data_IF_769538035495
#
_entry.id   IF_769538035495
#
_cell.length_a   1.000
_cell.length_b   1.000
_cell.length_c   1.000
_cell.angle_alpha   90.00
_cell.angle_beta   90.00
_cell.angle_gamma   90.00
#
_symmetry.space_group_name_H-M   'P 1'
#
loop_
_entity.id
_entity.type
_entity.pdbx_description
1 polymer ?
#
# COMPACT_ATOMS: atom_id res chain seq x y z
N UNK A 1 58.47 -28.32 11.39
CA UNK A 1 58.40 -28.12 9.90
C UNK A 1 60.00 -27.89 9.40
N UNK A 2 60.91 -28.58 8.94
CA UNK A 2 62.27 -27.73 8.78
C UNK A 2 62.18 -26.87 7.47
N UNK A 3 62.33 -25.07 8.20
CA UNK A 3 62.81 -24.48 6.99
C UNK A 3 63.49 -24.63 5.73
N UNK A 4 63.28 -24.54 4.76
CA UNK A 4 63.92 -24.54 3.73
C UNK A 4 64.97 -23.49 3.76
N UNK A 5 66.08 -24.31 3.75
CA UNK A 5 67.23 -23.32 3.58
C UNK A 5 67.65 -22.04 2.68
N UNK A 6 66.87 -22.45 1.44
CA UNK A 6 67.10 -20.91 0.58
C UNK A 6 66.21 -19.64 0.91
N UNK A 7 65.28 -19.76 2.01
CA UNK A 7 64.62 -18.90 2.53
C UNK A 7 64.68 -18.50 3.89
N UNK A 8 65.81 -19.35 5.04
CA UNK A 8 65.78 -19.10 6.23
C UNK A 8 66.73 -17.77 6.79
N UNK A 9 67.26 -17.15 6.15
CA UNK A 9 68.19 -15.89 6.09
C UNK A 9 67.78 -14.40 6.25
N UNK A 10 66.66 -14.50 4.75
CA UNK A 10 65.57 -13.71 4.26
C UNK A 10 64.82 -12.70 5.62
N UNK A 11 65.25 -11.39 5.64
CA UNK A 11 64.08 -10.70 6.09
C UNK A 11 62.81 -10.43 5.51
N UNK A 12 61.67 -10.52 6.23
CA UNK A 12 60.33 -10.17 5.02
C UNK A 12 59.36 -11.29 5.48
N UNK A 13 60.32 -12.88 5.25
CA UNK A 13 59.80 -13.88 4.84
C UNK A 13 58.73 -14.28 5.59
N UNK A 14 56.95 -14.79 5.77
CA UNK A 14 56.43 -15.06 6.58
C UNK A 14 56.31 -16.99 6.85
N UNK A 15 56.96 -17.16 7.66
CA UNK A 15 57.52 -18.59 8.27
C UNK A 15 55.90 -19.50 8.25
N UNK A 16 54.98 -19.16 9.55
CA UNK A 16 54.32 -19.53 9.85
C UNK A 16 52.50 -19.22 9.29
N UNK A 17 52.71 -18.79 8.11
CA UNK A 17 51.50 -19.05 7.44
C UNK A 17 51.86 -19.81 6.63
N UNK A 18 50.19 -20.48 5.88
CA UNK A 18 49.92 -21.72 5.06
C UNK A 18 50.28 -21.24 3.72
N UNK A 19 50.83 -21.72 3.22
CA UNK A 19 51.11 -21.47 1.59
C UNK A 19 50.33 -21.20 0.29
N UNK A 20 49.01 -22.33 0.90
CA UNK A 20 47.63 -22.69 0.14
C UNK A 20 46.31 -21.75 0.85
N UNK A 21 45.47 -20.98 0.53
CA UNK A 21 44.53 -20.82 1.16
C UNK A 21 43.03 -21.22 0.53
N UNK A 22 42.44 -22.28 1.11
CA UNK A 22 41.53 -23.10 0.20
C UNK A 22 40.21 -22.38 1.47
N UNK A 23 39.09 -22.21 0.41
CA UNK A 23 38.10 -21.90 1.17
C UNK A 23 37.50 -23.46 1.57
N UNK A 24 37.35 -23.70 2.91
CA UNK A 24 37.05 -25.41 3.34
C UNK A 24 35.52 -25.46 2.73
N UNK A 25 35.90 -25.92 1.41
CA UNK A 25 34.79 -25.81 0.35
C UNK A 25 33.78 -27.58 0.72
N UNK A 26 32.60 -27.27 1.84
CA UNK A 26 32.06 -28.75 1.71
C UNK A 26 31.52 -29.18 0.65
N UNK A 27 30.79 -30.21 0.41
CA UNK A 27 30.65 -30.95 -0.60
C UNK A 27 29.37 -30.42 -1.30
N UNK A 28 29.14 -30.05 -2.98
CA UNK A 28 28.07 -29.41 -2.79
C UNK A 28 26.81 -29.43 -2.69
N UNK A 29 26.41 -30.82 -2.21
CA UNK A 29 25.11 -31.58 -1.49
C UNK A 29 24.78 -30.95 -0.25
N UNK A 30 26.34 -30.79 0.69
CA UNK A 30 26.33 -29.83 1.78
C UNK A 30 26.29 -28.57 1.87
N UNK A 31 26.18 -27.90 0.74
CA UNK A 31 26.16 -26.27 0.86
C UNK A 31 24.75 -25.75 0.88
N UNK A 32 23.75 -26.67 0.09
CA UNK A 32 22.88 -26.02 0.03
C UNK A 32 21.90 -25.98 1.63
N UNK A 33 22.16 -26.66 2.52
CA UNK A 33 21.32 -26.25 3.71
C UNK A 33 21.81 -25.27 4.51
N UNK A 34 23.27 -24.53 4.08
CA UNK A 34 23.33 -23.56 4.65
C UNK A 34 22.38 -22.22 4.01
N UNK A 35 22.38 -22.29 2.48
CA UNK A 35 21.73 -21.62 2.48
C UNK A 35 20.20 -20.68 2.63
N UNK A 36 19.75 -22.05 3.46
CA UNK A 36 18.37 -21.62 3.97
C UNK A 36 18.72 -21.01 5.22
N UNK A 37 19.69 -21.50 5.81
CA UNK A 37 20.23 -20.43 6.73
C UNK A 37 20.06 -18.87 7.01
N UNK A 38 20.89 -18.78 5.58
CA UNK A 38 21.43 -17.40 5.30
C UNK A 38 20.10 -16.18 4.78
N UNK A 39 19.00 -17.08 3.99
CA UNK A 39 17.89 -16.44 3.59
C UNK A 39 17.40 -15.97 5.15
N UNK A 40 16.97 -16.52 6.24
CA UNK A 40 16.51 -16.30 7.11
C UNK A 40 17.16 -15.28 8.05
N UNK A 41 18.11 -15.42 7.92
CA UNK A 41 19.39 -14.50 8.38
C UNK A 41 19.36 -12.85 8.17
N UNK A 42 19.79 -13.39 6.89
CA UNK A 42 19.98 -12.09 6.02
C UNK A 42 18.78 -10.78 5.74
N UNK A 43 17.61 -11.47 6.27
CA UNK A 43 16.75 -10.77 6.01
C UNK A 43 16.45 -9.32 7.06
N UNK A 44 16.37 -8.09 6.10
CA UNK A 44 16.38 -6.92 7.13
C UNK A 44 15.44 -6.61 8.35
N UNK A 45 15.45 -6.67 9.29
CA UNK A 45 14.49 -6.62 10.42
C UNK A 45 13.31 -5.40 10.25
N UNK A 46 13.89 -4.64 9.29
CA UNK A 46 13.02 -3.70 8.82
C UNK A 46 11.65 -3.93 8.10
N UNK A 47 11.98 -5.25 7.06
CA UNK A 47 11.22 -5.73 5.91
C UNK A 47 10.31 -7.30 6.68
N UNK A 48 8.80 -6.48 6.55
CA UNK A 48 7.76 -7.75 7.23
C UNK A 48 7.73 -8.71 5.92
N UNK A 49 7.36 -9.86 6.20
CA UNK A 49 7.18 -10.72 5.25
C UNK A 49 5.65 -11.11 5.42
N UNK A 50 5.21 -10.72 4.28
CA UNK A 50 3.60 -11.29 4.60
C UNK A 50 3.19 -12.88 4.04
N UNK A 51 2.79 -13.41 4.56
CA UNK A 51 1.96 -14.47 4.02
C UNK A 51 1.16 -14.22 3.72
N UNK A 52 0.74 -14.54 1.97
CA UNK A 52 -0.35 -14.44 1.36
C UNK A 52 -0.82 -16.22 0.81
N UNK A 53 -2.70 -16.20 1.36
CA UNK A 53 -3.03 -17.13 1.20
C UNK A 53 -3.81 -17.17 -0.05
N UNK A 54 -3.63 -18.01 -1.54
CA UNK A 54 -4.18 -17.45 -2.99
C UNK A 54 -5.44 -17.68 -2.43
N UNK A 55 -6.11 -18.90 -1.73
CA UNK A 55 -7.22 -19.02 -1.37
C UNK A 55 -7.90 -17.74 -0.86
N UNK A 56 -7.52 -17.09 0.41
CA UNK A 56 -8.16 -16.22 1.11
C UNK A 56 -8.05 -15.03 0.26
N UNK A 57 -6.78 -14.72 -0.56
CA UNK A 57 -6.99 -13.68 -1.96
C UNK A 57 -8.28 -13.46 -2.44
N UNK A 58 -8.67 -14.79 -3.08
CA UNK A 58 -9.15 -14.71 -4.36
C UNK A 58 -11.24 -14.93 -3.64
N UNK A 59 -11.01 -15.43 -2.09
CA UNK A 59 -12.49 -14.92 -1.48
C UNK A 59 -12.69 -13.49 -1.70
N UNK A 60 -11.36 -12.19 -0.85
CA UNK A 60 -11.86 -10.85 -0.62
C UNK A 60 -12.32 -10.89 -2.14
N UNK A 61 -11.03 -10.83 -3.76
CA UNK A 61 -11.54 -9.91 -4.39
C UNK A 61 -12.47 -10.61 -5.76
N UNK A 62 -13.62 -12.03 -5.07
CA UNK A 62 -14.25 -13.18 -5.99
C UNK A 62 -15.31 -11.91 -6.08
N UNK A 63 -16.01 -10.93 -5.25
CA UNK A 63 -17.37 -10.11 -5.40
C UNK A 63 -16.88 -8.92 -6.40
N UNK A 64 -15.59 -8.50 -6.70
CA UNK A 64 -15.15 -7.60 -6.98
C UNK A 64 -15.22 -7.20 -8.47
N UNK A 65 -16.13 -6.61 -8.92
CA UNK A 65 -16.35 -6.26 -10.50
C UNK A 65 -15.12 -5.15 -11.02
N UNK A 66 -14.71 -4.78 -12.04
CA UNK A 66 -14.18 -3.95 -13.24
C UNK A 66 -14.48 -3.87 -14.52
N UNK A 67 -14.94 -1.89 -14.17
CA UNK A 67 -15.58 -1.93 -15.40
C UNK A 67 -14.18 -1.31 -16.42
N UNK A 68 -14.06 -2.03 -17.49
CA UNK A 68 -13.06 -1.40 -18.92
C UNK A 68 -13.86 -0.39 -19.97
N UNK A 69 -14.67 -0.36 -19.68
CA UNK A 69 -15.64 0.40 -20.57
C UNK A 69 -15.11 2.33 -21.47
N UNK A 70 -14.36 2.88 -20.22
CA UNK A 70 -13.93 3.51 -20.75
C UNK A 70 -12.65 4.48 -20.22
N UNK A 71 -11.41 2.88 -20.07
CA UNK A 71 -10.23 3.10 -20.24
C UNK A 71 -9.16 3.43 -20.54
N UNK A 72 -8.50 4.76 -20.49
CA UNK A 72 -7.60 5.39 -20.94
C UNK A 72 -6.15 5.41 -20.85
N UNK A 73 -5.47 4.51 -20.61
CA UNK A 73 -4.11 4.69 -20.27
C UNK A 73 -2.65 5.19 -21.08
N UNK A 74 -3.52 5.76 -22.27
CA UNK A 74 -2.88 6.44 -23.46
C UNK A 74 -1.50 7.57 -22.84
N UNK A 75 -0.55 8.33 -23.13
CA UNK A 75 0.36 9.35 -23.06
C UNK A 75 -0.38 10.82 -23.47
N UNK A 76 -2.10 10.75 -24.23
CA UNK A 76 -2.61 11.29 -25.12
C UNK A 76 -2.61 12.43 -23.92
N UNK A 77 -2.54 13.69 -23.76
CA UNK A 77 -2.71 14.55 -22.87
C UNK A 77 -3.95 15.49 -23.24
N UNK A 78 -4.63 15.01 -24.99
CA UNK A 78 -5.90 15.19 -25.21
C UNK A 78 -7.80 15.45 -24.62
N UNK A 79 -8.43 16.11 -23.97
CA UNK A 79 -9.64 15.78 -23.67
C UNK A 79 -9.87 15.67 -21.98
N UNK A 80 -11.45 15.10 -21.62
CA UNK A 80 -11.06 15.28 -20.16
C UNK A 80 -10.68 14.06 -19.54
N UNK A 81 -9.79 14.42 -18.44
CA UNK A 81 -8.90 13.35 -17.52
C UNK A 81 -8.64 11.76 -17.75
N UNK A 82 -7.42 11.56 -17.88
CA UNK A 82 -7.60 9.95 -18.20
C UNK A 82 -8.17 9.29 -16.74
N UNK A 83 -9.23 8.51 -17.32
CA UNK A 83 -9.74 6.77 -16.46
C UNK A 83 -9.80 6.01 -16.90
N UNK A 84 -8.76 5.38 -15.59
CA UNK A 84 -8.49 4.27 -15.33
C UNK A 84 -9.35 3.18 -15.44
N UNK A 85 -9.57 1.87 -14.28
CA UNK A 85 -10.00 1.13 -14.37
C UNK A 85 -11.34 1.66 -13.30
N UNK A 86 -12.19 2.09 -13.73
CA UNK A 86 -13.77 2.44 -12.33
C UNK A 86 -13.90 0.67 -11.75
N UNK A 87 -13.89 0.89 -10.31
CA UNK A 87 -14.31 -0.29 -9.53
C UNK A 87 -15.91 0.07 -9.18
N UNK A 88 -16.73 -0.62 -9.95
CA UNK A 88 -18.01 -0.68 -9.24
C UNK A 88 -17.98 -1.19 -8.17
N UNK A 89 -17.65 -0.63 -7.06
CA UNK A 89 -17.72 -0.73 -5.71
C UNK A 89 -19.52 -0.39 -5.03
N UNK A 90 -20.12 -1.50 -4.58
CA UNK A 90 -21.34 -0.83 -3.99
C UNK A 90 -21.37 -0.08 -2.84
N UNK A 91 -19.76 0.73 -2.55
CA UNK A 91 -19.75 1.12 -1.15
C UNK A 91 -19.59 2.63 -1.51
N UNK A 92 -21.00 3.95 -1.34
CA UNK A 92 -20.87 4.70 -1.63
C UNK A 92 -19.41 6.07 -2.04
N UNK A 93 -19.42 6.10 -2.99
CA UNK A 93 -19.00 7.48 -3.03
C UNK A 93 -19.60 8.32 -3.17
N UNK A 94 -19.27 9.51 -1.85
CA UNK A 94 -19.54 10.54 -2.18
C UNK A 94 -18.66 11.57 -3.51
N UNK A 95 -19.55 11.76 -4.46
CA UNK A 95 -18.81 12.57 -5.33
C UNK A 95 -18.70 13.79 -5.23
N UNK A 96 -17.08 14.55 -5.81
CA UNK A 96 -16.71 15.85 -5.14
C UNK A 96 -18.05 16.75 -5.54
N UNK A 97 -17.50 17.92 -4.71
CA UNK A 97 -19.05 19.05 -5.85
C UNK A 97 -19.18 19.39 -7.25
N UNK A 98 -17.85 19.16 -7.99
CA UNK A 98 -17.70 19.02 -9.41
C UNK A 98 -18.13 17.94 -10.26
N UNK A 99 -18.41 16.83 -10.06
CA UNK A 99 -18.96 15.97 -10.64
C UNK A 99 -20.64 15.69 -10.70
N UNK A 100 -20.99 16.38 -10.37
CA UNK A 100 -22.73 16.54 -10.21
C UNK A 100 -23.07 15.82 -11.86
N UNK A 101 -22.51 16.22 -13.05
CA UNK A 101 -23.05 16.00 -14.23
C UNK A 101 -22.42 14.35 -14.64
N UNK A 102 -22.19 13.97 -13.68
CA UNK A 102 -22.05 12.02 -14.12
C UNK A 102 -22.66 11.40 -12.83
N UNK A 103 -23.77 12.03 -12.41
CA UNK A 103 -24.37 11.15 -11.08
C UNK A 103 -25.23 10.24 -11.72
N UNK A 104 -25.45 8.87 -11.11
CA UNK A 104 -26.07 7.70 -11.51
C UNK A 104 -27.18 8.31 -10.92
N UNK A 105 -28.39 7.44 -11.81
CA UNK A 105 -29.85 8.22 -10.55
C UNK A 105 -30.13 8.04 -9.45
N UNK A 106 -29.60 6.85 -8.99
CA UNK A 106 -29.36 6.14 -7.43
C UNK A 106 -28.91 7.38 -6.97
N UNK A 107 -27.62 7.67 -7.17
CA UNK A 107 -26.71 8.53 -6.33
C UNK A 107 -27.39 9.82 -6.48
N UNK A 108 -28.17 10.53 -7.49
CA UNK A 108 -29.06 11.62 -7.11
C UNK A 108 -30.01 11.78 -6.61
N UNK A 109 -30.80 10.64 -6.34
CA UNK A 109 -31.91 10.31 -5.21
C UNK A 109 -31.39 10.18 -3.75
N UNK A 110 -30.14 9.56 -3.47
CA UNK A 110 -29.89 9.53 -2.47
C UNK A 110 -29.31 10.78 -2.05
N UNK A 111 -28.31 11.90 -2.95
CA UNK A 111 -27.88 12.50 -2.24
C UNK A 111 -29.00 14.08 -2.13
N UNK A 112 -30.32 14.04 -3.06
CA UNK A 112 -31.25 14.41 -2.66
C UNK A 112 -32.31 14.34 -1.38
N UNK A 113 -32.45 13.31 -1.19
CA UNK A 113 -32.58 12.74 -0.01
C UNK A 113 -32.03 13.16 1.36
N UNK A 114 -30.42 12.95 1.26
CA UNK A 114 -29.53 13.91 2.82
C UNK A 114 -29.26 15.11 2.15
N UNK A 115 -29.80 16.13 1.16
CA UNK A 115 -29.83 17.42 1.12
C UNK A 115 -31.24 18.10 1.90
N UNK A 116 -32.16 17.11 1.20
CA UNK A 116 -33.76 17.71 1.72
C UNK A 116 -33.76 17.43 3.81
N UNK A 117 -33.11 16.25 3.97
CA UNK A 117 -32.55 15.82 5.45
C UNK A 117 -32.27 17.16 6.54
N UNK A 118 -30.89 17.62 5.41
CA UNK A 118 -30.36 18.39 6.46
C UNK A 118 -30.43 19.57 5.91
N UNK A 119 -31.51 20.35 5.62
CA UNK A 119 -32.02 21.49 5.12
C UNK A 119 -33.33 21.47 6.23
N UNK A 120 -33.83 20.48 6.40
CA UNK A 120 -34.96 20.02 7.26
C UNK A 120 -34.43 20.41 8.68
N UNK A 121 -33.25 19.49 8.87
CA UNK A 121 -32.59 20.06 10.18
C UNK A 121 -32.16 21.50 10.45
N UNK A 122 -31.29 22.48 9.41
CA UNK A 122 -31.48 23.67 9.84
C UNK A 122 -32.48 24.50 9.70
N UNK A 123 -33.57 24.17 9.01
CA UNK A 123 -34.97 24.78 9.32
C UNK A 123 -35.28 24.83 10.99
N UNK A 124 -35.03 23.81 11.30
CA UNK A 124 -35.49 23.45 12.62
C UNK A 124 -34.60 24.21 13.54
N UNK A 125 -33.03 24.31 13.54
CA UNK A 125 -32.58 25.13 14.06
C UNK A 125 -32.60 26.46 14.14
N UNK A 126 -32.68 27.36 12.63
CA UNK A 126 -32.83 28.33 12.25
C UNK A 126 -34.43 28.85 13.50
N UNK A 127 -35.25 28.37 13.25
CA UNK A 127 -36.85 28.37 14.29
C UNK A 127 -36.22 27.87 15.48
N UNK A 128 -35.63 27.06 16.14
CA UNK A 128 -34.94 27.59 17.57
C UNK A 128 -34.10 28.87 17.96
N UNK A 129 -33.28 29.09 17.05
CA UNK A 129 -32.55 30.48 17.19
C UNK A 129 -33.72 31.63 17.25
N UNK A 130 -34.39 31.82 16.34
CA UNK A 130 -35.22 32.51 16.11
C UNK A 130 -36.33 32.54 17.94
N UNK A 131 -37.25 31.92 17.91
CA UNK A 131 -37.28 31.54 19.46
C UNK A 131 -36.35 32.18 20.21
N UNK A 132 -35.12 31.60 21.00
CA UNK A 132 -33.95 32.18 21.56
C UNK A 132 -34.03 33.90 21.50
N UNK A 133 -33.65 34.15 20.11
CA UNK A 133 -33.40 36.29 20.07
C UNK A 133 -34.84 36.84 20.44
N UNK A 134 -36.26 36.21 20.20
CA UNK A 134 -37.24 36.78 20.71
C UNK A 134 -37.81 36.71 22.73
N UNK A 135 -36.92 35.81 22.83
CA UNK A 135 -37.38 35.20 24.49
C UNK A 135 -35.88 36.54 24.83
N UNK A 136 -35.15 36.46 24.41
CA UNK A 136 -33.98 37.91 24.98
C UNK A 136 -34.57 38.98 24.84
N UNK A 137 -35.16 39.08 23.77
CA UNK A 137 -35.17 40.51 23.11
C UNK A 137 -36.96 41.17 24.61
N UNK A 138 -37.39 40.47 24.81
CA UNK A 138 -38.67 40.35 25.89
C UNK A 138 -38.42 40.52 27.33
N UNK A 139 -36.92 40.19 27.51
CA UNK A 139 -36.22 40.12 29.01
C UNK A 139 -34.91 41.29 29.33
N UNK A 140 -35.19 42.15 28.54
CA UNK A 140 -34.83 43.82 28.27
C UNK A 140 -35.53 44.55 28.57
#
# INVERSE_FOLDING_TARGET
MVLDPKYADLPWIAHDQPDVYEAGELPEVDQRQQMEDVENVMMPKEIETIKLSVCDAHKRFSKCKVDSSNVDFSDSIAGHGKIGYTIEADEYEVLPPGAREHETLLSRLQRLQTEVNQLVSDSSDVSKQTIVHITEQICE
#
